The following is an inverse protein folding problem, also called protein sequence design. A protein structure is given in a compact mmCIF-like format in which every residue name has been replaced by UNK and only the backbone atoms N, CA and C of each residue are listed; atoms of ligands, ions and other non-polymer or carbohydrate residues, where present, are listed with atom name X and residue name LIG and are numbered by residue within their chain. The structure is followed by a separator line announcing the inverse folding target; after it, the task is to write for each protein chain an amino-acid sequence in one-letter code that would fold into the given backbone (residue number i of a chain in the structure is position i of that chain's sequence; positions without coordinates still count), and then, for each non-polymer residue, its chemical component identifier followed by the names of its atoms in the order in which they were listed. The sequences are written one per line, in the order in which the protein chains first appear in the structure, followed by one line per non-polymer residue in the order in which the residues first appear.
data_IF_884206532336
#
_entry.id   IF_884206532336
#
_cell.length_a   1.000
_cell.length_b   1.000
_cell.length_c   1.000
_cell.angle_alpha   90.00
_cell.angle_beta   90.00
_cell.angle_gamma   90.00
#
_symmetry.space_group_name_H-M   'P 1'
#
loop_
_entity.id
_entity.type
_entity.pdbx_description
1 polymer ?
#
# COMPACT_ATOMS: atom_id res chain seq x y z
N UNK A 1 14.45 -42.37 9.55
CA UNK A 1 14.23 -43.81 9.15
C UNK A 1 14.81 -44.87 10.37
N UNK A 2 15.73 -44.28 11.41
CA UNK A 2 15.54 -45.21 13.04
C UNK A 2 14.00 -45.70 13.42
N UNK A 3 13.23 -44.75 13.43
CA UNK A 3 12.15 -44.95 14.11
C UNK A 3 10.77 -45.77 13.52
N UNK A 4 11.24 -46.10 11.85
CA UNK A 4 10.18 -46.60 10.98
C UNK A 4 10.46 -48.30 11.49
N UNK A 5 12.43 -48.24 11.17
CA UNK A 5 12.82 -50.25 11.98
C UNK A 5 12.79 -50.31 12.93
N UNK A 6 12.55 -48.82 13.79
CA UNK A 6 11.93 -49.94 15.25
C UNK A 6 10.77 -50.38 15.65
N UNK A 7 9.65 -49.66 14.34
CA UNK A 7 8.28 -49.98 13.98
C UNK A 7 7.93 -51.32 13.64
N UNK A 8 8.94 -51.80 13.13
CA UNK A 8 9.25 -53.17 12.27
C UNK A 8 9.39 -53.92 12.73
N UNK A 9 10.49 -54.12 14.09
CA UNK A 9 11.08 -54.58 14.60
C UNK A 9 9.91 -54.40 15.75
N UNK A 10 9.59 -54.16 16.75
CA UNK A 10 8.27 -53.96 17.38
C UNK A 10 6.99 -54.66 16.54
N UNK A 11 7.02 -55.23 15.20
CA UNK A 11 6.07 -55.45 14.58
C UNK A 11 4.25 -54.47 14.45
N UNK A 12 4.69 -53.40 15.29
CA UNK A 12 3.90 -52.80 14.70
C UNK A 12 3.36 -51.91 13.55
N UNK A 13 4.43 -52.47 12.25
CA UNK A 13 4.22 -52.07 10.85
C UNK A 13 5.18 -53.32 10.40
N UNK A 14 3.99 -54.40 9.82
CA UNK A 14 4.33 -54.90 9.13
C UNK A 14 4.04 -55.13 7.26
N UNK A 15 4.93 -55.42 6.73
CA UNK A 15 4.39 -55.93 5.06
C UNK A 15 5.98 -54.71 4.74
N UNK A 16 6.98 -54.34 5.30
CA UNK A 16 8.35 -53.50 4.87
C UNK A 16 9.28 -54.87 4.46
N UNK A 17 10.29 -54.97 3.70
CA UNK A 17 11.15 -56.19 3.01
C UNK A 17 12.28 -55.26 3.13
N UNK A 18 12.62 -53.86 3.04
CA UNK A 18 13.85 -53.07 3.11
C UNK A 18 13.36 -51.62 3.12
N UNK A 19 14.15 -50.63 3.28
CA UNK A 19 14.49 -49.39 3.49
C UNK A 19 15.54 -48.98 3.34
N UNK A 20 15.99 -48.32 2.21
CA UNK A 20 17.05 -47.35 1.90
C UNK A 20 16.63 -46.00 1.58
N UNK A 21 18.35 -45.25 1.85
CA UNK A 21 17.99 -44.03 1.60
C UNK A 21 18.80 -43.51 0.19
N UNK A 22 18.38 -43.10 -0.27
CA UNK A 22 18.73 -42.54 -1.76
C UNK A 22 18.52 -40.99 -2.01
N UNK A 23 18.57 -40.41 -0.71
CA UNK A 23 18.94 -39.17 -0.74
C UNK A 23 20.22 -38.41 -1.66
N UNK A 24 20.08 -37.46 -2.29
CA UNK A 24 21.33 -36.98 -3.01
C UNK A 24 21.30 -35.16 -2.98
N UNK A 25 21.78 -34.06 -3.15
CA UNK A 25 22.10 -32.57 -3.98
C UNK A 25 20.69 -32.51 -4.87
N UNK A 26 19.29 -33.12 -4.99
CA UNK A 26 18.45 -32.89 -5.88
C UNK A 26 17.68 -32.61 -4.95
N UNK A 27 17.26 -33.46 -4.20
CA UNK A 27 16.42 -34.07 -2.50
C UNK A 27 16.58 -34.96 -1.54
N UNK A 28 15.86 -35.18 -0.99
CA UNK A 28 15.18 -36.43 -0.19
C UNK A 28 14.82 -37.66 -0.53
N UNK A 29 15.24 -38.74 -1.08
CA UNK A 29 14.32 -39.69 -1.63
C UNK A 29 14.73 -41.08 -0.61
N UNK A 30 14.02 -41.32 0.70
CA UNK A 30 13.32 -42.68 1.19
C UNK A 30 12.89 -43.71 0.60
N UNK A 31 13.39 -44.74 0.02
CA UNK A 31 12.22 -46.13 -0.22
C UNK A 31 12.09 -47.05 0.25
N UNK A 32 11.52 -47.66 0.33
CA UNK A 32 10.72 -48.42 1.49
C UNK A 32 10.11 -49.38 0.04
N UNK A 33 10.65 -51.13 0.49
CA UNK A 33 10.42 -52.37 -0.31
C UNK A 33 9.48 -53.06 0.85
N UNK A 34 8.67 -53.21 0.20
CA UNK A 34 7.26 -54.30 0.20
C UNK A 34 7.14 -55.32 0.43
N UNK A 35 7.05 -56.50 1.32
CA UNK A 35 6.33 -57.82 0.60
C UNK A 35 5.71 -58.13 0.04
N UNK A 36 6.02 -59.51 -0.92
CA UNK A 36 4.90 -59.27 -2.02
C UNK A 36 3.22 -59.80 -1.26
N UNK A 37 2.46 -59.07 -2.04
CA UNK A 37 1.10 -59.38 -1.77
C UNK A 37 0.74 -58.43 -0.38
N UNK A 38 1.53 -57.30 -0.18
CA UNK A 38 1.44 -56.58 0.60
C UNK A 38 0.44 -54.99 -0.12
N UNK A 39 -0.45 -54.42 0.98
CA UNK A 39 -1.46 -53.69 0.13
C UNK A 39 -0.60 -52.17 0.48
N UNK A 40 0.24 -51.67 -0.62
CA UNK A 40 0.76 -50.36 -0.37
C UNK A 40 0.35 -49.30 0.13
N UNK A 41 -0.81 -48.84 0.08
CA UNK A 41 -1.66 -48.04 0.68
C UNK A 41 -1.69 -47.99 2.42
N UNK A 42 -2.33 -49.32 2.54
CA UNK A 42 -1.98 -49.55 4.03
C UNK A 42 -0.95 -49.45 4.89
N UNK A 43 0.44 -49.56 4.43
CA UNK A 43 1.68 -49.24 4.80
C UNK A 43 1.44 -47.59 5.15
N UNK A 44 1.67 -47.27 3.91
CA UNK A 44 1.59 -45.75 3.75
C UNK A 44 0.98 -45.03 4.95
N UNK A 45 -0.78 -45.18 5.20
CA UNK A 45 -1.45 -44.96 6.38
C UNK A 45 -0.87 -45.34 7.25
N UNK A 46 -0.05 -46.07 7.66
CA UNK A 46 0.46 -46.95 9.07
C UNK A 46 1.72 -45.99 9.65
N UNK A 47 2.58 -45.98 8.19
CA UNK A 47 3.76 -44.48 8.17
C UNK A 47 3.17 -43.49 8.76
N UNK A 48 2.18 -42.92 7.95
CA UNK A 48 1.65 -41.29 8.50
C UNK A 48 1.05 -40.73 9.88
N UNK A 49 0.61 -42.53 10.43
CA UNK A 49 -0.36 -42.44 11.76
C UNK A 49 1.34 -42.74 12.68
N UNK A 50 2.19 -43.53 12.64
CA UNK A 50 3.40 -43.75 13.89
C UNK A 50 4.46 -43.00 13.38
N UNK A 51 4.84 -42.45 12.69
CA UNK A 51 5.93 -41.34 12.60
C UNK A 51 5.51 -40.32 11.75
N UNK A 52 6.81 -39.41 11.85
CA UNK A 52 6.66 -38.13 11.77
C UNK A 52 6.62 -37.59 10.10
N UNK A 53 6.42 -38.65 9.31
CA UNK A 53 6.59 -38.29 7.85
C UNK A 53 4.99 -37.90 7.14
N UNK A 54 4.56 -37.77 8.44
CA UNK A 54 3.24 -36.18 8.59
C UNK A 54 2.94 -36.13 10.11
N UNK A 55 3.24 -34.35 9.91
CA UNK A 55 3.07 -33.81 10.95
C UNK A 55 2.02 -32.86 10.63
N UNK A 56 1.94 -31.95 12.14
CA UNK A 56 1.04 -30.92 11.74
C UNK A 56 1.84 -29.63 12.32
N UNK A 57 2.08 -28.89 11.70
CA UNK A 57 2.18 -27.39 12.16
C UNK A 57 1.70 -26.03 12.49
N UNK A 58 1.79 -25.81 14.12
CA UNK A 58 0.98 -24.77 14.34
C UNK A 58 1.34 -23.76 13.99
N UNK A 59 0.86 -22.83 12.84
CA UNK A 59 1.33 -22.02 12.73
C UNK A 59 0.54 -20.61 13.99
N UNK A 60 1.36 -19.67 14.39
CA UNK A 60 1.47 -19.15 15.31
C UNK A 60 1.40 -17.65 14.95
N UNK A 61 0.79 -16.85 13.91
CA UNK A 61 0.93 -15.71 13.10
C UNK A 61 0.60 -14.29 14.41
N UNK A 62 1.48 -13.53 15.12
CA UNK A 62 1.50 -12.72 15.84
C UNK A 62 1.77 -11.32 14.92
N UNK A 63 1.01 -10.28 14.79
CA UNK A 63 0.68 -9.26 13.88
C UNK A 63 0.41 -8.08 15.03
N UNK A 64 0.72 -6.72 14.31
CA UNK A 64 0.31 -5.43 15.12
C UNK A 64 -1.08 -4.94 14.53
N UNK A 65 -1.66 -4.60 15.58
CA UNK A 65 -3.11 -4.32 14.81
C UNK A 65 -3.13 -2.90 15.51
N UNK A 66 -3.02 -1.71 14.89
CA UNK A 66 -3.46 -0.01 15.70
C UNK A 66 -2.54 -0.61 16.76
N UNK A 67 -1.43 -0.95 16.66
CA UNK A 67 -0.37 -0.75 17.85
C UNK A 67 -0.47 -2.03 19.20
N UNK A 68 -1.03 -3.06 18.75
CA UNK A 68 -1.39 -3.60 19.88
C UNK A 68 -1.21 -4.93 19.44
N UNK A 69 -0.34 -6.01 19.94
CA UNK A 69 0.07 -7.56 19.26
C UNK A 69 -1.10 -8.43 19.38
N UNK A 70 -1.76 -8.75 18.61
CA UNK A 70 -2.62 -9.86 18.42
C UNK A 70 -2.05 -10.90 17.89
N UNK A 71 -2.90 -12.57 18.11
CA UNK A 71 -2.36 -13.59 17.41
C UNK A 71 -3.72 -13.61 16.52
N UNK A 72 -3.36 -14.06 15.18
CA UNK A 72 -4.43 -13.92 13.94
C UNK A 72 -4.42 -15.61 13.19
N UNK A 73 -5.86 -15.26 13.30
CA UNK A 73 -6.16 -16.23 12.48
C UNK A 73 -5.33 -15.40 10.72
N UNK A 74 -5.36 -16.66 9.42
CA UNK A 74 -5.22 -16.06 8.36
C UNK A 74 -6.23 -15.02 7.84
N UNK A 75 -7.54 -15.80 7.79
CA UNK A 75 -8.86 -14.52 7.43
C UNK A 75 -8.51 -13.52 8.26
N UNK A 76 -7.90 -13.02 9.72
CA UNK A 76 -8.30 -12.22 10.36
C UNK A 76 -6.97 -11.08 9.58
N UNK A 77 -5.77 -11.70 9.48
CA UNK A 77 -4.72 -11.13 8.72
C UNK A 77 -5.03 -10.74 7.14
N UNK A 78 -5.60 -11.13 6.75
CA UNK A 78 -6.47 -10.90 4.99
C UNK A 78 -7.37 -9.41 5.43
N UNK A 79 -8.39 -10.13 6.39
CA UNK A 79 -9.02 -8.49 6.42
C UNK A 79 -8.23 -7.59 7.12
N UNK A 80 -7.55 -7.22 8.39
CA UNK A 80 -6.58 -6.31 8.53
C UNK A 80 -5.80 -5.75 7.48
N UNK A 81 -5.31 -6.21 6.80
CA UNK A 81 -4.20 -5.70 5.60
C UNK A 81 -5.15 -5.41 4.71
N UNK A 82 -6.57 -5.45 3.99
CA UNK A 82 -7.51 -4.85 3.31
C UNK A 82 -7.50 -3.71 3.93
N UNK A 83 -8.04 -3.76 5.59
CA UNK A 83 -8.70 -2.51 5.43
C UNK A 83 -7.21 -1.73 5.74
N UNK A 84 -6.46 -1.73 6.18
CA UNK A 84 -4.95 -0.97 6.00
C UNK A 84 -4.90 -0.56 4.74
N UNK A 85 -4.89 -1.28 3.80
CA UNK A 85 -5.01 -0.74 2.61
C UNK A 85 -5.75 0.42 2.22
N UNK A 86 -7.00 0.56 2.08
CA UNK A 86 -8.32 0.84 2.40
C UNK A 86 -7.90 2.05 3.19
N UNK A 87 -7.67 2.48 4.24
CA UNK A 87 -6.95 3.64 4.88
C UNK A 87 -6.40 4.58 4.50
N UNK A 88 -4.94 3.83 4.04
CA UNK A 88 -4.23 4.58 3.50
C UNK A 88 -4.19 5.12 2.07
N UNK A 89 -5.09 4.20 0.89
CA UNK A 89 -5.34 5.03 -0.24
C UNK A 89 -6.41 5.75 -0.32
N UNK A 90 -7.43 6.27 1.26
CA UNK A 90 -8.15 7.01 1.71
C UNK A 90 -7.51 8.22 2.28
N UNK A 91 -6.34 8.15 2.80
CA UNK A 91 -5.72 9.24 3.68
C UNK A 91 -4.58 10.02 2.16
N UNK A 92 -3.66 9.13 1.27
CA UNK A 92 -3.53 9.34 0.16
C UNK A 92 -4.49 10.61 -0.86
N UNK A 93 -4.98 10.05 -0.72
CA UNK A 93 -6.62 10.93 -1.71
C UNK A 93 -6.99 11.89 -1.61
N UNK A 94 -7.33 12.22 0.21
CA UNK A 94 -7.38 13.42 0.86
C UNK A 94 -6.22 14.31 0.82
N UNK A 95 -5.19 13.57 1.11
CA UNK A 95 -4.00 14.45 0.81
C UNK A 95 -3.92 15.31 -0.51
N UNK A 96 -3.82 14.52 -1.87
CA UNK A 96 -3.51 14.92 -3.08
C UNK A 96 -5.02 16.15 -3.06
N UNK A 97 -6.39 15.42 -3.19
CA UNK A 97 -7.43 16.63 -3.23
C UNK A 97 -7.34 18.16 -2.38
N UNK A 98 -6.55 17.64 -1.30
CA UNK A 98 -6.47 19.07 -0.56
C UNK A 98 -5.11 19.47 -0.77
N UNK A 99 -4.34 19.34 -1.41
CA UNK A 99 -3.44 19.77 -2.60
C UNK A 99 -3.63 20.52 -3.69
N UNK A 100 -4.34 19.54 -4.53
CA UNK A 100 -5.42 20.25 -5.77
C UNK A 100 -6.12 20.86 -5.49
N UNK A 101 -7.00 21.32 -4.27
CA UNK A 101 -8.24 22.22 -4.26
C UNK A 101 -7.26 23.30 -3.85
N UNK A 102 -6.44 23.37 -3.02
CA UNK A 102 -5.28 24.71 -3.18
C UNK A 102 -4.68 25.28 -4.00
N UNK A 103 -4.49 24.52 -5.37
CA UNK A 103 -4.11 24.59 -6.24
C UNK A 103 -4.91 25.29 -7.19
N UNK A 104 -6.26 24.66 -7.27
CA UNK A 104 -6.94 25.47 -8.28
C UNK A 104 -7.44 27.00 -7.91
N UNK A 105 -7.58 27.38 -5.97
CA UNK A 105 -7.63 28.11 -5.31
C UNK A 105 -6.88 29.27 -6.02
N UNK A 106 -5.51 28.99 -5.81
CA UNK A 106 -4.61 30.38 -6.89
C UNK A 106 -5.17 30.41 -7.91
N UNK A 107 -4.97 29.41 -8.98
CA UNK A 107 -5.31 29.61 -10.28
C UNK A 107 -6.44 30.04 -10.48
N UNK A 108 -7.80 30.07 -9.93
CA UNK A 108 -8.96 31.01 -9.95
C UNK A 108 -8.66 32.29 -9.42
N UNK A 109 -7.78 32.88 -8.56
CA UNK A 109 -7.25 33.94 -8.08
C UNK A 109 -6.44 35.04 -9.55
N UNK A 110 -5.57 33.89 -10.21
CA UNK A 110 -4.67 34.54 -11.25
C UNK A 110 -5.56 34.66 -12.55
N UNK A 111 -6.87 33.99 -12.53
CA UNK A 111 -8.15 34.28 -13.78
C UNK A 111 -8.66 35.50 -13.38
N UNK A 112 -9.04 35.36 -12.53
CA UNK A 112 -9.85 36.26 -12.14
C UNK A 112 -8.83 37.90 -12.14
N UNK A 113 -7.79 37.59 -11.58
CA UNK A 113 -6.71 39.40 -11.69
C UNK A 113 -6.21 38.95 -12.99
N UNK A 114 -6.27 38.06 -13.84
CA UNK A 114 -5.81 38.13 -15.30
C UNK A 114 -6.51 39.29 -15.95
N UNK A 115 -8.06 38.98 -15.62
CA UNK A 115 -9.25 39.64 -16.00
C UNK A 115 -9.51 41.03 -16.12
N UNK A 116 -8.75 41.36 -14.96
CA UNK A 116 -8.80 42.80 -14.46
C UNK A 116 -7.74 43.52 -14.26
N UNK A 117 -6.69 43.01 -14.91
CA UNK A 117 -5.09 43.16 -14.25
C UNK A 117 -4.83 44.75 -14.79
N UNK A 118 -5.50 45.83 -15.17
CA UNK A 118 -5.53 46.64 -15.40
C UNK A 118 -5.64 47.75 -14.49
N UNK A 119 -6.78 47.49 -13.92
CA UNK A 119 -7.53 47.58 -11.91
C UNK A 119 -6.26 46.86 -10.91
N UNK A 120 -6.15 45.90 -11.05
CA UNK A 120 -5.19 45.37 -10.20
C UNK A 120 -3.56 45.70 -10.14
N UNK A 121 -3.32 45.97 -11.53
CA UNK A 121 -1.93 47.25 -11.57
C UNK A 121 -1.67 48.35 -11.03
N UNK A 122 -2.96 49.16 -11.02
CA UNK A 122 -3.20 50.53 -10.50
C UNK A 122 -3.67 50.09 -8.84
N UNK A 123 -4.14 49.39 -8.85
CA UNK A 123 -4.16 49.43 -7.23
C UNK A 123 -2.76 49.06 -6.85
N UNK A 124 -2.11 48.54 -7.39
CA UNK A 124 -0.35 47.80 -6.45
C UNK A 124 0.49 48.90 -6.94
N UNK A 125 0.02 49.86 -7.82
CA UNK A 125 1.22 50.83 -7.99
C UNK A 125 0.75 51.94 -7.08
N UNK A 126 -0.46 52.67 -6.60
CA UNK A 126 -0.88 53.36 -6.06
C UNK A 126 -0.88 53.00 -4.62
N UNK A 127 -0.22 51.65 -3.98
CA UNK A 127 -0.24 51.43 -3.01
C UNK A 127 1.40 51.74 -2.64
N UNK A 128 1.75 52.17 -0.93
CA UNK A 128 2.76 51.98 -0.51
C UNK A 128 3.35 51.31 0.22
N UNK A 129 2.45 50.11 0.68
CA UNK A 129 3.06 48.55 0.99
C UNK A 129 2.57 47.67 0.24
N UNK A 130 3.30 46.27 0.56
CA UNK A 130 2.32 44.99 0.36
C UNK A 130 1.10 45.12 0.70
N UNK A 131 0.85 45.17 2.25
CA UNK A 131 0.10 45.22 3.17
C UNK A 131 -1.29 45.87 2.78
N UNK A 132 -0.99 47.02 2.61
CA UNK A 132 -2.08 47.79 1.35
C UNK A 132 -2.46 47.47 0.20
N UNK A 133 -1.78 47.17 -0.32
CA UNK A 133 -2.08 46.29 -1.99
C UNK A 133 -3.07 45.35 -1.98
N UNK A 134 -2.63 44.46 -0.71
CA UNK A 134 -3.11 43.19 0.07
C UNK A 134 -4.53 43.69 -0.17
N UNK A 135 -5.11 44.18 0.86
CA UNK A 135 -5.75 44.80 2.06
C UNK A 135 -7.09 45.22 0.40
N UNK A 136 -6.31 46.06 -0.30
CA UNK A 136 -7.03 47.01 -1.51
C UNK A 136 -7.82 45.67 -2.50
N UNK A 137 -6.95 44.99 -2.49
CA UNK A 137 -7.17 43.58 -3.57
C UNK A 137 -8.39 43.40 -2.89
N UNK A 138 -7.85 42.67 -1.95
CA UNK A 138 -9.18 41.82 -1.14
C UNK A 138 -10.68 42.83 -0.75
N UNK A 139 -10.70 43.45 -0.50
CA UNK A 139 -11.88 44.66 -0.65
C UNK A 139 -12.27 45.14 -1.93
N UNK A 140 -11.43 44.71 -2.47
CA UNK A 140 -12.47 45.42 -4.35
C UNK A 140 -12.62 44.10 -4.97
N UNK A 141 -12.13 42.96 -4.62
CA UNK A 141 -12.35 41.58 -5.54
C UNK A 141 -12.98 40.28 -4.96
N UNK A 142 -12.60 40.39 -3.26
CA UNK A 142 -13.03 39.13 -2.77
C UNK A 142 -12.12 38.15 -2.59
N UNK A 143 -10.76 38.50 -2.64
CA UNK A 143 -9.36 37.75 -2.87
C UNK A 143 -9.21 37.25 -0.94
N UNK A 144 -8.64 36.07 -1.01
CA UNK A 144 -8.61 35.74 -0.07
C UNK A 144 -7.10 36.11 0.14
N UNK A 145 -6.72 36.13 1.83
CA UNK A 145 -4.67 36.65 1.59
C UNK A 145 -4.36 35.40 0.87
N UNK A 146 -4.59 33.97 0.65
CA UNK A 146 -3.61 33.36 0.01
C UNK A 146 -3.80 33.92 -1.76
N UNK A 147 -4.84 33.98 -2.52
CA UNK A 147 -4.88 34.33 -3.39
C UNK A 147 -4.07 35.71 -3.76
N UNK A 148 -4.21 36.86 -3.21
CA UNK A 148 -3.51 37.99 -2.77
C UNK A 148 -2.34 38.16 -3.07
N UNK A 149 -1.52 37.00 -1.89
CA UNK A 149 -0.14 37.01 -1.47
C UNK A 149 0.71 36.44 -3.28
N UNK A 150 0.05 35.20 -3.94
CA UNK A 150 0.28 34.64 -4.82
C UNK A 150 -0.17 35.76 -5.77
N UNK A 151 -0.51 36.21 -6.08
CA UNK A 151 -0.74 37.76 -6.96
C UNK A 151 0.06 38.83 -7.28
N UNK A 152 0.40 39.26 -5.41
CA UNK A 152 1.61 40.08 -5.79
C UNK A 152 3.21 39.57 -6.22
N UNK A 153 2.99 38.40 -5.67
CA UNK A 153 4.36 37.16 -6.06
C UNK A 153 4.25 37.19 -7.59
N UNK A 154 3.32 37.37 -8.32
CA UNK A 154 3.33 37.05 -9.68
C UNK A 154 3.88 36.92 -10.23
N UNK A 155 5.51 36.36 -11.24
CA UNK A 155 6.34 37.25 -12.29
C UNK A 155 5.56 38.06 -13.58
N UNK A 156 6.22 39.21 -13.72
CA UNK A 156 5.35 39.93 -15.10
C UNK A 156 5.19 39.08 -16.35
N UNK A 157 5.83 37.49 -16.83
CA UNK A 157 5.50 36.99 -17.71
C UNK A 157 4.48 36.37 -17.59
N UNK A 158 3.72 35.99 -16.54
CA UNK A 158 2.63 35.22 -16.63
C UNK A 158 1.21 36.58 -17.22
N UNK A 159 1.59 37.65 -17.18
CA UNK A 159 0.56 38.35 -17.53
C UNK A 159 0.54 38.24 -19.25
N UNK A 160 1.32 37.51 -20.30
CA UNK A 160 0.64 37.26 -21.23
C UNK A 160 -0.64 36.30 -21.70
N UNK A 161 -0.94 36.80 -22.61
CA UNK A 161 -2.03 35.88 -23.06
C UNK A 161 -2.09 34.52 -23.22
N UNK A 162 -0.89 33.68 -23.56
CA UNK A 162 -0.44 32.81 -23.74
C UNK A 162 -0.40 31.87 -22.19
N UNK A 163 -0.34 32.57 -21.54
CA UNK A 163 -0.15 32.29 -20.06
C UNK A 163 -1.26 31.82 -19.02
N UNK A 164 -2.36 32.59 -19.88
CA UNK A 164 -3.41 32.83 -19.18
C UNK A 164 -4.42 31.37 -19.91
N UNK A 165 -4.28 30.92 -20.91
CA UNK A 165 -4.60 30.01 -21.84
C UNK A 165 -4.12 28.87 -20.92
N UNK A 166 -2.96 28.23 -20.56
CA UNK A 166 -2.24 27.62 -19.70
C UNK A 166 -2.89 27.13 -18.46
N UNK A 167 -2.95 28.26 -17.55
CA UNK A 167 -3.56 28.72 -16.05
C UNK A 167 -5.08 27.83 -16.60
N UNK A 168 -5.74 28.24 -17.30
CA UNK A 168 -7.02 27.84 -17.09
C UNK A 168 -6.92 26.51 -17.51
N UNK A 169 -5.85 25.99 -18.97
CA UNK A 169 -5.86 24.28 -19.04
C UNK A 169 -5.77 23.52 -17.76
N UNK A 170 -4.28 24.22 -16.76
CA UNK A 170 -4.16 23.85 -15.58
C UNK A 170 -5.76 23.75 -14.56
N UNK A 171 -6.61 24.66 -14.52
CA UNK A 171 -7.29 24.71 -13.97
C UNK A 171 -8.83 23.59 -14.44
N UNK A 172 -9.07 23.18 -15.37
CA UNK A 172 -9.98 22.79 -16.07
C UNK A 172 -9.62 21.14 -16.11
N UNK A 173 -7.89 20.36 -15.76
CA UNK A 173 -7.67 19.53 -15.62
C UNK A 173 -7.19 18.62 -14.43
#
# INVERSE_FOLDING_TARGET
QEKIAQLVNDKRIEGISDMRDESNQKGIRLVIELKKGVIPQVVLNNLYKYTSLQTTFGANNLALVNGVPKCLSLREMLQHYIDHQVDVVTRRTRFDLKKAQARAHILEGYLMALDHIDEVISIIRSSQTDSEASSRLIERFGFTPEQTTAILEMKLRRLTGLERDKIQEELDG
#
